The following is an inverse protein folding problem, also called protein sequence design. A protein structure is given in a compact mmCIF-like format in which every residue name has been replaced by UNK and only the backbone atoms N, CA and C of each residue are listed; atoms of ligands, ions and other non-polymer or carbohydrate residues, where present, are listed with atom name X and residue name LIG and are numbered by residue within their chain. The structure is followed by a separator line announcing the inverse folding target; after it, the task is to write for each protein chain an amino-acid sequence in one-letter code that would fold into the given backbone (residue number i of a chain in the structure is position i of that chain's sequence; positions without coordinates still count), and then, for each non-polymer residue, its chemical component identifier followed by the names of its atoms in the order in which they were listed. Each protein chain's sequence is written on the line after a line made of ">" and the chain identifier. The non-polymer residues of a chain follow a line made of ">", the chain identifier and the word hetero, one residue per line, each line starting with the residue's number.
data_IF_759155508386
#
_entry.id   IF_759155508386
#
_cell.length_a   1.000
_cell.length_b   1.000
_cell.length_c   1.000
_cell.angle_alpha   90.00
_cell.angle_beta   90.00
_cell.angle_gamma   90.00
#
_symmetry.space_group_name_H-M   'P 1'
#
loop_
_entity.id
_entity.type
_entity.pdbx_description
1 polymer ?
#
# COMPACT_ATOMS: atom_id res chain seq x y z
N UNK A 1 -24.75 -5.21 13.75
CA UNK A 1 -24.32 -4.54 12.70
C UNK A 1 -24.54 -4.98 11.70
N UNK A 2 -24.86 -4.08 10.30
CA UNK A 2 -24.87 -4.45 8.98
C UNK A 2 -23.88 -4.47 8.54
N UNK A 3 -23.57 -4.56 7.34
CA UNK A 3 -22.40 -4.78 6.11
C UNK A 3 -21.80 -3.44 6.06
N UNK A 4 -22.71 -2.40 6.06
CA UNK A 4 -22.68 -0.65 5.83
C UNK A 4 -21.67 -0.38 7.08
N UNK A 5 -22.12 -1.08 8.23
CA UNK A 5 -21.44 -0.42 9.46
C UNK A 5 -19.88 -0.85 9.69
N UNK A 6 -18.99 0.49 9.97
CA UNK A 6 -17.79 0.19 10.56
C UNK A 6 -17.85 0.10 11.80
N UNK A 7 -16.82 -0.73 12.67
CA UNK A 7 -17.10 -0.86 13.77
C UNK A 7 -15.40 -0.67 14.35
N UNK A 8 -15.33 0.20 15.30
CA UNK A 8 -14.30 0.56 16.01
C UNK A 8 -13.65 -0.22 17.22
N UNK A 9 -13.26 -1.09 17.45
CA UNK A 9 -13.03 -2.09 18.97
C UNK A 9 -11.61 -1.57 20.08
N UNK A 10 -11.62 -1.10 21.31
CA UNK A 10 -11.17 -0.53 22.17
C UNK A 10 -10.89 -1.57 22.84
N UNK A 11 -9.70 -2.16 23.16
CA UNK A 11 -9.34 -2.81 24.46
C UNK A 11 -8.08 -3.16 24.72
N UNK A 12 -7.37 -3.23 26.05
CA UNK A 12 -6.62 -3.58 26.69
C UNK A 12 -5.84 -4.61 25.90
N UNK A 13 -4.45 -4.28 25.87
CA UNK A 13 -3.43 -5.56 25.30
C UNK A 13 -3.88 -7.31 26.03
N UNK A 14 -3.61 -7.98 24.93
CA UNK A 14 -4.18 -9.44 25.39
C UNK A 14 -5.93 -9.70 26.32
N UNK A 15 -6.51 -8.67 25.75
CA UNK A 15 -8.08 -8.23 26.13
C UNK A 15 -8.70 -9.67 25.31
N UNK A 16 -8.55 -10.37 24.11
CA UNK A 16 -8.58 -11.08 23.93
C UNK A 16 -9.48 -10.70 22.66
N UNK A 17 -9.51 -9.39 22.10
CA UNK A 17 -9.84 -8.56 20.23
C UNK A 17 -9.84 -9.82 19.14
N UNK A 18 -8.36 -10.13 19.61
CA UNK A 18 -8.15 -11.04 18.25
C UNK A 18 -9.05 -12.52 18.03
N UNK A 19 -8.93 -13.01 18.81
CA UNK A 19 -9.41 -14.57 19.42
C UNK A 19 -11.21 -14.68 19.38
N UNK A 20 -12.11 -13.62 19.90
CA UNK A 20 -13.08 -13.62 20.05
C UNK A 20 -14.14 -12.80 18.90
N UNK A 21 -13.26 -11.99 18.47
CA UNK A 21 -13.38 -10.80 17.32
C UNK A 21 -13.19 -11.09 16.10
N UNK A 22 -11.44 -10.61 15.77
CA UNK A 22 -11.35 -10.86 14.79
C UNK A 22 -11.37 -11.76 13.81
N UNK A 23 -10.98 -12.99 14.15
CA UNK A 23 -11.11 -14.26 14.12
C UNK A 23 -12.42 -14.83 13.71
N UNK A 24 -13.71 -14.47 14.33
CA UNK A 24 -14.91 -14.60 13.59
C UNK A 24 -15.22 -13.68 12.21
N UNK A 25 -14.79 -12.30 12.62
CA UNK A 25 -15.05 -11.66 11.25
C UNK A 25 -14.16 -12.17 9.96
N UNK A 26 -13.35 -12.56 10.43
CA UNK A 26 -12.41 -13.06 9.25
C UNK A 26 -13.45 -14.41 8.45
N UNK A 27 -13.96 -15.27 9.46
CA UNK A 27 -14.49 -16.50 9.35
C UNK A 27 -15.51 -16.33 8.33
N UNK A 28 -16.63 -15.70 9.06
CA UNK A 28 -17.90 -15.40 8.76
C UNK A 28 -18.17 -14.38 7.73
N UNK A 29 -17.14 -13.53 7.01
CA UNK A 29 -16.78 -12.72 6.08
C UNK A 29 -17.78 -13.49 4.54
N UNK A 30 -18.70 -12.76 4.09
CA UNK A 30 -19.46 -13.64 3.10
C UNK A 30 -18.15 -13.04 1.16
N UNK A 31 -17.93 -11.99 1.50
CA UNK A 31 -16.89 -12.31 0.45
C UNK A 31 -15.73 -11.81 0.95
N UNK A 32 -14.79 -11.49 -0.09
CA UNK A 32 -13.47 -11.44 0.05
C UNK A 32 -12.70 -9.99 1.36
N UNK A 33 -11.78 -10.67 1.78
CA UNK A 33 -11.56 -10.12 3.49
C UNK A 33 -9.79 -9.60 3.23
N UNK A 34 -9.64 -8.56 3.71
CA UNK A 34 -8.15 -8.06 4.23
C UNK A 34 -8.16 -8.00 5.20
N UNK A 35 -6.81 -8.38 5.95
CA UNK A 35 -7.17 -8.53 7.60
C UNK A 35 -5.40 -8.40 7.67
N UNK A 36 -5.51 -7.43 8.53
CA UNK A 36 -3.69 -6.86 9.09
C UNK A 36 -3.40 -7.76 10.33
N UNK A 37 -2.24 -7.83 10.70
CA UNK A 37 -1.81 -8.02 12.32
C UNK A 37 -0.08 -8.18 12.01
N UNK A 38 0.01 -7.93 13.43
CA UNK A 38 2.11 -7.98 13.61
C UNK A 38 2.16 -8.96 14.20
N UNK A 39 1.38 -9.98 14.34
CA UNK A 39 1.64 -11.50 14.77
C UNK A 39 0.85 -12.64 13.49
N UNK A 40 0.91 -13.71 13.12
CA UNK A 40 0.58 -14.56 12.77
C UNK A 40 -0.87 -15.20 13.67
N UNK A 41 -1.05 -15.05 14.25
CA UNK A 41 -2.22 -15.51 15.11
C UNK A 41 -3.54 -15.96 14.42
N UNK A 42 -3.93 -14.78 13.79
CA UNK A 42 -4.99 -14.85 12.94
C UNK A 42 -4.80 -15.84 11.60
N UNK A 43 -4.12 -15.29 11.33
CA UNK A 43 -3.64 -16.65 9.60
C UNK A 43 -3.36 -17.60 10.29
N UNK A 44 -2.56 -18.45 11.11
CA UNK A 44 -2.61 -20.09 11.89
C UNK A 44 -4.11 -20.47 11.95
N UNK A 45 -5.12 -19.45 12.80
CA UNK A 45 -6.56 -19.58 12.78
C UNK A 45 -7.64 -19.51 11.96
N UNK A 46 -7.12 -18.79 11.33
CA UNK A 46 -8.39 -19.08 9.89
C UNK A 46 -7.95 -19.18 8.55
N UNK A 47 -6.48 -19.32 7.85
CA UNK A 47 -6.25 -19.95 6.90
C UNK A 47 -6.52 -21.50 6.25
N UNK A 48 -6.64 -22.15 6.71
CA UNK A 48 -7.50 -23.42 6.29
C UNK A 48 -8.77 -23.78 6.24
N UNK A 49 -10.15 -22.69 7.55
CA UNK A 49 -10.94 -22.62 6.86
C UNK A 49 -11.27 -21.68 5.54
N UNK A 50 -10.70 -20.78 5.34
CA UNK A 50 -10.81 -19.57 4.48
C UNK A 50 -10.52 -20.48 2.86
N UNK A 51 -9.40 -21.65 2.61
CA UNK A 51 -9.61 -22.49 1.76
C UNK A 51 -10.35 -23.37 1.81
N UNK A 52 -10.97 -23.94 2.57
CA UNK A 52 -11.82 -25.25 2.33
C UNK A 52 -12.96 -25.04 1.62
N UNK A 53 -13.30 -23.57 1.76
CA UNK A 53 -14.19 -23.02 0.67
C UNK A 53 -14.00 -22.72 -0.57
N UNK A 54 -12.81 -23.27 -1.22
CA UNK A 54 -12.43 -23.06 -2.54
C UNK A 54 -11.94 -21.10 -2.92
N UNK A 55 -11.86 -20.53 -1.89
CA UNK A 55 -11.15 -19.26 -2.19
C UNK A 55 -10.03 -19.01 -1.77
N UNK A 56 -9.15 -18.12 -3.39
CA UNK A 56 -8.01 -17.83 -2.65
C UNK A 56 -7.10 -17.40 -1.67
N UNK A 57 -6.27 -17.67 -1.70
CA UNK A 57 -5.84 -17.47 0.40
C UNK A 57 -4.26 -17.09 -0.17
N UNK A 58 -4.11 -15.85 0.18
CA UNK A 58 -2.95 -14.82 0.22
C UNK A 58 -1.99 -14.87 1.19
N UNK A 59 -1.18 -14.34 1.60
CA UNK A 59 0.07 -13.95 2.53
C UNK A 59 0.55 -12.56 2.16
N UNK A 60 0.94 -11.47 2.64
CA UNK A 60 2.14 -10.49 2.30
C UNK A 60 2.57 -10.42 3.57
N UNK A 61 3.89 -11.13 3.41
CA UNK A 61 4.89 -11.00 4.68
C UNK A 61 6.09 -10.71 4.20
N UNK A 62 6.57 -9.41 3.57
CA UNK A 62 7.87 -9.28 2.95
C UNK A 62 9.05 -9.05 4.60
N UNK A 63 8.50 -8.97 5.56
CA UNK A 63 9.77 -9.35 6.38
C UNK A 63 9.78 -10.34 6.96
N UNK A 64 8.81 -11.60 6.36
CA UNK A 64 8.92 -12.89 7.06
C UNK A 64 8.37 -13.15 8.05
N UNK A 65 7.61 -12.60 8.99
CA UNK A 65 7.58 -12.47 10.36
C UNK A 65 6.82 -14.09 11.11
N UNK A 66 5.88 -14.24 10.09
CA UNK A 66 5.75 -15.78 9.79
C UNK A 66 6.29 -16.54 9.23
N UNK A 67 6.76 -17.70 10.40
CA UNK A 67 7.91 -18.70 10.23
C UNK A 67 6.65 -20.27 10.02
N UNK A 68 7.18 -20.75 8.52
CA UNK A 68 6.14 -22.20 7.94
C UNK A 68 5.50 -21.53 7.37
N UNK A 69 4.64 -20.44 7.13
CA UNK A 69 3.43 -19.53 6.44
C UNK A 69 4.01 -19.59 5.26
N UNK A 70 3.49 -19.86 3.73
CA UNK A 70 3.97 -19.47 2.92
C UNK A 70 3.95 -17.85 3.04
N UNK A 71 4.64 -17.43 2.20
CA UNK A 71 4.15 -15.70 2.01
C UNK A 71 4.83 -16.03 0.71
N UNK A 72 3.62 -15.72 -0.19
CA UNK A 72 3.66 -16.13 -1.56
C UNK A 72 3.20 -14.93 -2.32
N UNK A 73 2.33 -13.66 -1.60
CA UNK A 73 1.68 -12.49 -2.44
C UNK A 73 3.10 -11.73 -2.81
N UNK A 74 2.77 -11.37 -3.98
CA UNK A 74 4.12 -10.18 -4.47
C UNK A 74 2.94 -8.91 -5.45
N UNK A 75 2.92 -7.83 -4.78
CA UNK A 75 2.55 -6.73 -5.46
C UNK A 75 3.31 -5.64 -5.14
N UNK A 76 3.68 -4.66 -6.59
CA UNK A 76 4.33 -3.51 -7.07
C UNK A 76 3.52 -2.55 -6.48
N UNK A 77 4.06 -1.05 -5.76
CA UNK A 77 3.82 0.08 -5.63
C UNK A 77 3.38 0.73 -6.93
N UNK A 78 4.10 1.03 -7.89
CA UNK A 78 4.46 0.69 -9.50
C UNK A 78 2.76 0.66 -9.85
N UNK A 79 2.19 -0.46 -10.19
CA UNK A 79 1.04 -1.61 -10.30
C UNK A 79 0.02 0.08 -10.29
N UNK A 80 -0.05 -0.10 -12.11
CA UNK A 80 -1.75 1.22 -12.21
C UNK A 80 -1.34 2.51 -12.08
N UNK A 81 -0.47 2.62 -11.28
CA UNK A 81 0.30 3.90 -11.48
C UNK A 81 0.35 4.72 -12.93
N UNK A 82 0.61 4.27 -14.10
CA UNK A 82 0.25 5.10 -15.88
C UNK A 82 -1.34 5.65 -15.47
N UNK A 83 -2.27 5.48 -14.14
CA UNK A 83 -3.51 6.32 -14.54
C UNK A 83 -3.17 7.71 -13.11
N UNK A 84 -3.46 8.45 -13.70
CA UNK A 84 -2.50 9.72 -12.37
C UNK A 84 -3.45 9.96 -11.10
N UNK A 85 -5.00 9.51 -11.23
CA UNK A 85 -5.80 9.52 -10.23
C UNK A 85 -5.24 8.01 -9.08
N UNK A 86 -4.83 7.30 -9.56
CA UNK A 86 -4.49 5.78 -9.07
C UNK A 86 -3.14 6.35 -8.07
N UNK A 87 -1.85 6.94 -9.21
CA UNK A 87 -0.79 7.68 -8.58
C UNK A 87 -0.72 8.32 -7.38
N UNK A 88 -1.78 9.09 -7.56
CA UNK A 88 -1.93 10.44 -6.37
C UNK A 88 -2.62 9.90 -5.19
N UNK A 89 -3.63 8.42 -5.29
CA UNK A 89 -4.08 7.81 -4.28
C UNK A 89 -3.11 6.76 -3.53
N UNK A 90 -1.81 6.44 -4.42
CA UNK A 90 -0.99 5.56 -3.84
C UNK A 90 0.10 6.18 -2.80
N UNK A 91 0.42 7.39 -3.60
CA UNK A 91 1.54 8.62 -3.00
C UNK A 91 0.64 9.00 -1.45
N UNK A 92 -0.63 9.35 -1.54
CA UNK A 92 -1.14 9.92 -0.16
C UNK A 92 -1.35 8.80 0.68
N UNK A 93 -1.33 7.34 0.27
CA UNK A 93 -1.32 6.24 1.63
C UNK A 93 0.19 6.12 1.51
N UNK A 94 1.38 5.94 0.91
CA UNK A 94 2.60 6.22 1.36
C UNK A 94 2.75 7.06 2.07
N UNK A 95 2.72 8.51 1.99
CA UNK A 95 3.23 9.47 2.27
C UNK A 95 2.63 9.50 3.64
N UNK A 96 1.37 9.58 3.87
CA UNK A 96 0.32 8.80 5.39
C UNK A 96 1.05 8.44 6.57
N UNK A 97 1.53 7.21 6.39
CA UNK A 97 1.96 5.77 7.08
C UNK A 97 3.37 6.61 7.27
N UNK A 98 4.09 7.78 6.76
CA UNK A 98 5.44 8.42 7.43
C UNK A 98 5.03 8.94 8.93
N UNK A 99 4.13 9.21 9.39
CA UNK A 99 3.69 9.83 10.06
C UNK A 99 4.14 11.45 10.21
N UNK A 100 4.43 11.95 9.24
CA UNK A 100 5.05 13.05 9.17
C UNK A 100 3.90 14.12 9.72
N UNK A 101 2.56 13.89 9.15
CA UNK A 101 1.48 15.01 9.47
C UNK A 101 1.27 14.70 11.38
N UNK A 102 1.55 13.52 11.69
CA UNK A 102 1.30 13.10 13.39
C UNK A 102 1.76 13.62 14.49
N UNK A 103 3.19 14.39 14.00
CA UNK A 103 3.63 14.78 15.03
C UNK A 103 3.64 16.60 15.46
N UNK A 104 3.82 16.67 16.52
CA UNK A 104 4.05 18.17 16.45
C UNK A 104 5.18 19.14 16.12
N UNK A 105 5.79 18.37 14.84
CA UNK A 105 6.50 19.36 13.72
C UNK A 105 5.54 20.55 13.03
N UNK A 106 6.40 21.68 13.36
CA UNK A 106 5.53 22.98 12.60
C UNK A 106 5.58 22.37 11.31
N UNK A 107 4.78 22.90 10.64
CA UNK A 107 4.53 22.68 9.01
C UNK A 107 4.61 21.12 8.69
N UNK A 108 4.16 20.33 9.54
CA UNK A 108 4.41 18.66 9.28
C UNK A 108 2.98 18.66 7.87
N UNK A 109 1.87 19.01 7.58
CA UNK A 109 1.13 19.18 7.30
C UNK A 109 1.52 19.37 5.70
N UNK A 110 2.18 20.52 5.62
CA UNK A 110 3.01 21.27 4.56
C UNK A 110 4.27 20.34 3.64
N UNK A 111 4.87 19.97 4.36
CA UNK A 111 6.07 18.66 3.93
C UNK A 111 4.98 17.23 3.63
N UNK A 112 4.33 16.91 4.24
CA UNK A 112 3.93 16.09 3.52
C UNK A 112 3.00 15.82 2.26
N UNK A 113 2.29 17.20 2.15
CA UNK A 113 1.77 17.11 0.87
C UNK A 113 3.15 17.42 -0.34
N UNK A 114 3.91 18.27 0.08
CA UNK A 114 5.57 18.24 -0.63
C UNK A 114 5.82 16.76 -0.91
N UNK A 115 6.28 16.09 -0.19
CA UNK A 115 6.51 14.52 -0.30
C UNK A 115 5.22 13.71 -1.45
N UNK A 116 4.48 13.55 -0.92
CA UNK A 116 2.93 13.47 -1.92
C UNK A 116 2.90 13.86 -3.40
N UNK A 117 3.69 15.02 -3.33
CA UNK A 117 3.58 15.61 -5.10
C UNK A 117 4.71 14.97 -5.47
N UNK A 118 5.71 14.90 -4.96
CA UNK A 118 7.07 14.41 -5.48
C UNK A 118 6.70 12.70 -5.63
N UNK A 119 6.03 11.92 -4.45
CA UNK A 119 6.12 11.00 -5.05
C UNK A 119 5.07 10.23 -5.59
N UNK A 120 3.92 11.30 -6.13
CA UNK A 120 3.06 10.64 -7.09
C UNK A 120 3.37 11.06 -8.65
N UNK A 121 4.42 11.99 -8.65
CA UNK A 121 5.11 12.14 -9.96
C UNK A 121 6.58 11.05 -10.34
N UNK A 122 6.92 10.44 -8.91
CA UNK A 122 8.54 9.12 -9.35
C UNK A 122 7.38 7.98 -9.69
N UNK A 123 6.48 8.10 -9.11
CA UNK A 123 5.23 6.30 -9.34
C UNK A 123 4.72 6.58 -10.62
N UNK A 124 4.07 7.65 -11.00
CA UNK A 124 3.61 7.65 -12.49
C UNK A 124 4.61 7.89 -13.50
N UNK A 125 6.19 8.24 -13.09
CA UNK A 125 6.76 7.94 -14.39
C UNK A 125 7.66 6.75 -14.57
N UNK A 126 7.31 5.63 -13.28
CA UNK A 126 7.73 4.50 -13.46
C UNK A 126 7.13 3.71 -13.47
N UNK A 127 5.94 3.65 -13.80
CA UNK A 127 4.61 2.99 -14.21
C UNK A 127 4.17 3.01 -15.87
N UNK A 128 4.61 5.17 -16.41
CA UNK A 128 5.06 4.86 -18.02
C UNK A 128 6.47 4.19 -18.41
N UNK A 129 7.31 4.23 -17.92
CA UNK A 129 8.32 3.73 -18.35
C UNK A 129 8.80 2.12 -17.89
N UNK A 130 7.63 1.46 -17.32
CA UNK A 130 8.00 -0.27 -17.24
C UNK A 130 8.97 -0.08 -15.90
N UNK A 131 9.58 0.93 -15.04
CA UNK A 131 10.57 0.53 -13.83
C UNK A 131 9.96 -0.26 -12.79
N UNK A 132 11.01 -0.85 -12.37
CA UNK A 132 11.04 -1.72 -11.44
C UNK A 132 10.38 -1.13 -9.91
N UNK A 133 10.25 -1.43 -9.37
CA UNK A 133 10.30 -1.12 -7.66
C UNK A 133 11.81 -0.46 -7.18
N UNK A 134 12.87 -1.18 -8.02
CA UNK A 134 14.51 -1.05 -7.26
C UNK A 134 15.05 0.25 -8.00
N UNK A 135 14.45 0.64 -9.31
CA UNK A 135 14.47 2.15 -9.73
C UNK A 135 13.58 3.13 -9.21
N UNK A 136 12.69 2.77 -8.85
CA UNK A 136 12.00 3.54 -7.70
C UNK A 136 12.62 4.14 -6.48
N UNK A 137 12.73 2.97 -5.84
CA UNK A 137 13.80 2.92 -4.83
C UNK A 137 14.95 3.95 -4.90
N UNK A 138 15.94 3.84 -5.49
CA UNK A 138 17.05 4.27 -6.67
C UNK A 138 16.62 6.09 -6.49
N UNK A 139 15.99 6.76 -7.24
CA UNK A 139 15.64 7.79 -6.90
C UNK A 139 14.52 8.34 -5.58
N UNK A 140 14.14 7.52 -5.14
CA UNK A 140 14.39 8.35 -3.55
C UNK A 140 15.22 8.34 -2.96
N UNK A 141 16.49 7.62 -3.14
CA UNK A 141 17.71 8.05 -2.51
C UNK A 141 18.47 9.23 -2.87
N UNK A 142 18.13 9.62 -4.02
CA UNK A 142 19.16 10.77 -4.39
C UNK A 142 18.00 11.95 -5.47
N UNK A 143 18.04 12.92 -4.87
CA UNK A 143 16.79 14.26 -6.10
C UNK A 143 17.73 14.24 -6.95
N UNK A 144 19.20 14.09 -7.74
CA UNK A 144 19.65 14.21 -8.63
C UNK A 144 19.01 12.64 -9.74
N UNK A 145 19.05 11.75 -8.84
CA UNK A 145 18.80 10.61 -9.92
C UNK A 145 17.57 10.57 -10.39
N UNK A 146 16.65 10.78 -9.61
CA UNK A 146 14.74 11.37 -9.64
C UNK A 146 14.68 12.59 -11.30
N UNK A 147 16.20 12.78 -11.91
CA UNK A 147 15.73 13.51 -13.72
C UNK A 147 15.46 12.95 -14.39
N UNK A 148 15.74 11.46 -14.19
CA UNK A 148 15.42 10.75 -15.08
C UNK A 148 13.98 10.35 -15.37
N UNK A 149 13.25 10.26 -14.10
CA UNK A 149 11.65 10.48 -13.71
C UNK A 149 11.14 11.86 -14.20
N UNK A 150 11.68 13.06 -14.76
CA UNK A 150 11.11 14.46 -15.03
C UNK A 150 11.77 14.06 -16.33
N UNK A 151 12.46 13.72 -17.12
CA UNK A 151 12.59 13.50 -18.34
C UNK A 151 11.78 12.35 -18.50
N UNK A 152 11.17 11.38 -18.22
CA UNK A 152 9.96 10.68 -18.67
C UNK A 152 8.58 11.17 -18.72
N UNK A 153 8.35 11.95 -17.51
CA UNK A 153 7.51 12.77 -17.81
C UNK A 153 7.19 13.77 -18.66
N UNK A 154 8.32 14.71 -19.16
CA UNK A 154 8.47 15.54 -19.87
C UNK A 154 8.22 14.98 -21.44
N UNK A 155 8.15 13.79 -21.59
CA UNK A 155 8.07 13.07 -23.21
C UNK A 155 7.59 12.06 -23.68
N UNK A 156 6.97 11.24 -21.85
CA UNK A 156 5.99 10.34 -22.52
C UNK A 156 4.46 10.94 -22.83
N UNK A 157 4.03 10.39 -23.91
CA UNK A 157 3.02 10.79 -24.35
C UNK A 157 1.22 11.02 -23.11
N UNK A 158 1.57 9.90 -22.68
CA UNK A 158 1.11 9.16 -21.34
C UNK A 158 0.68 10.11 -20.38
N UNK A 159 2.31 11.26 -20.00
CA UNK A 159 2.39 11.98 -18.75
C UNK A 159 1.26 13.03 -17.93
N UNK A 160 1.12 12.77 -16.90
CA UNK A 160 -0.03 13.75 -16.55
C UNK A 160 0.82 15.49 -16.66
N UNK A 161 -0.54 16.55 -17.43
CA UNK A 161 0.07 17.91 -17.50
C UNK A 161 1.12 18.40 -16.56
N UNK A 162 1.95 18.97 -16.70
CA UNK A 162 2.43 19.69 -15.35
C UNK A 162 3.52 18.54 -14.03
N UNK A 163 3.31 17.49 -14.17
CA UNK A 163 4.23 16.94 -12.87
C UNK A 163 5.42 16.89 -13.60
N UNK A 164 5.63 16.81 -14.63
CA UNK A 164 7.44 16.70 -14.78
C UNK A 164 8.30 18.22 -14.28
N UNK A 165 7.44 19.53 -14.41
CA UNK A 165 7.51 20.88 -14.13
C UNK A 165 7.26 20.60 -12.44
N UNK A 166 6.16 20.09 -12.16
CA UNK A 166 6.20 20.01 -10.31
C UNK A 166 7.23 19.28 -10.09
N UNK A 167 7.87 17.83 -10.43
CA UNK A 167 8.95 17.23 -9.51
C UNK A 167 10.18 18.22 -9.98
N UNK A 168 10.66 18.60 -10.97
CA UNK A 168 11.82 19.47 -11.53
C UNK A 168 12.21 20.42 -10.28
N UNK A 169 10.34 21.70 -10.20
CA UNK A 169 10.50 22.56 -9.38
C UNK A 169 11.02 22.06 -8.00
N UNK A 170 10.37 20.41 -7.29
CA UNK A 170 10.57 19.97 -6.09
C UNK A 170 12.31 19.77 -6.06
N UNK A 171 13.22 19.07 -7.44
CA UNK A 171 14.68 19.19 -7.16
C UNK A 171 15.50 20.35 -7.57
N UNK A 172 15.20 21.21 -7.94
CA UNK A 172 15.46 22.30 -8.45
C UNK A 172 15.54 23.87 -7.18
N UNK A 173 14.90 23.20 -6.07
CA UNK A 173 14.71 24.19 -5.27
C UNK A 173 15.68 24.11 -4.11
N UNK A 174 15.48 25.27 -3.00
CA UNK A 174 16.89 25.25 -2.30
C UNK A 174 17.02 24.37 -1.68
N UNK A 175 18.63 24.37 -1.22
CA UNK A 175 18.99 22.71 -0.34
C UNK A 175 18.24 22.49 0.70
N UNK A 176 17.73 23.67 1.10
CA UNK A 176 17.44 23.54 2.55
C UNK A 176 15.66 22.47 2.32
N UNK A 177 14.71 23.36 1.44
CA UNK A 177 13.86 22.94 1.48
C UNK A 177 13.61 21.21 0.06
N UNK A 178 14.48 21.25 -0.43
CA UNK A 178 14.52 20.22 -1.36
C UNK A 178 15.14 19.01 -0.63
N UNK A 179 15.72 19.01 0.19
CA UNK A 179 16.48 17.98 1.37
C UNK A 179 15.14 17.82 2.54
N UNK A 180 14.32 18.49 2.98
CA UNK A 180 13.16 18.13 3.91
C UNK A 180 12.05 17.72 2.84
N UNK A 181 12.17 18.07 1.94
CA UNK A 181 11.03 17.40 1.11
C UNK A 181 11.42 15.92 0.67
N UNK A 182 12.77 15.23 0.28
CA UNK A 182 13.62 14.11 0.19
C UNK A 182 13.81 13.70 1.01
N UNK A 183 13.45 13.80 2.49
CA UNK A 183 13.61 12.94 3.64
C UNK A 183 12.22 12.51 3.73
N UNK A 184 11.15 12.69 3.42
CA UNK A 184 9.63 12.48 3.51
C UNK A 184 9.48 11.49 2.30
N UNK A 185 10.23 11.82 0.79
CA UNK A 185 10.47 10.56 0.13
C UNK A 185 10.94 9.56 0.33
N UNK A 186 12.21 9.85 0.76
CA UNK A 186 12.98 8.18 0.96
C UNK A 186 12.34 7.84 2.63
N UNK A 187 11.72 8.51 3.27
CA UNK A 187 10.97 7.65 4.70
C UNK A 187 10.28 6.97 4.13
N UNK A 188 8.90 7.39 3.21
CA UNK A 188 7.53 6.61 2.64
C UNK A 188 8.13 5.32 2.10
N UNK A 189 9.30 5.33 1.23
CA UNK A 189 9.71 3.88 0.71
C UNK A 189 11.05 3.08 1.10
N UNK A 190 11.40 3.44 2.53
CA UNK A 190 12.39 3.38 3.12
C UNK A 190 12.78 1.84 3.48
N UNK A 191 11.57 0.85 3.86
CA UNK A 191 11.54 -0.28 3.57
C UNK A 191 12.07 -1.26 2.31
N UNK A 192 12.56 -0.48 1.34
CA UNK A 192 12.67 -1.29 0.42
C UNK A 192 13.90 -1.10 0.66
N UNK A 193 15.35 -0.93 1.22
CA UNK A 193 16.52 -1.19 1.62
C UNK A 193 16.98 -2.31 2.13
N UNK A 194 15.07 -2.97 3.00
CA UNK A 194 15.64 -4.72 3.07
C UNK A 194 15.64 -5.39 1.52
N UNK A 195 16.28 -6.05 1.20
CA UNK A 195 16.21 -7.05 0.36
C UNK A 195 15.23 -8.10 -0.25
N UNK A 196 14.67 -8.31 0.81
CA UNK A 196 13.30 -9.19 1.18
C UNK A 196 11.67 -8.77 0.94
N UNK A 197 11.92 -7.31 1.40
CA UNK A 197 10.87 -6.23 1.21
C UNK A 197 11.05 -6.18 -0.20
N UNK A 198 12.17 -5.69 -0.85
CA UNK A 198 12.51 -5.59 -2.26
C UNK A 198 11.87 -6.09 -3.33
N UNK A 199 11.82 -7.59 -2.62
CA UNK A 199 11.72 -8.49 -3.94
C UNK A 199 10.24 -9.06 -3.72
N UNK A 200 9.33 -8.84 -2.68
CA UNK A 200 8.21 -9.12 -2.56
C UNK A 200 7.39 -7.95 -3.21
N UNK A 201 7.96 -6.71 -2.99
CA UNK A 201 7.60 -5.65 -4.09
C UNK A 201 7.94 -5.86 -5.67
N UNK A 202 8.91 -6.56 -5.92
CA UNK A 202 8.96 -6.57 -7.38
C UNK A 202 8.40 -7.86 -8.17
N UNK A 203 7.53 -7.90 -8.09
CA UNK A 203 6.95 -9.19 -9.10
C UNK A 203 7.38 -9.33 -10.52
N UNK A 204 6.94 -10.27 -11.02
CA UNK A 204 7.36 -10.53 -12.13
C UNK A 204 5.44 -10.31 -12.99
N UNK A 205 5.59 -10.07 -14.14
CA UNK A 205 4.34 -9.69 -14.78
C UNK A 205 3.13 -10.81 -14.59
N UNK A 206 3.78 -11.74 -14.53
CA UNK A 206 2.85 -12.59 -14.34
C UNK A 206 2.34 -13.24 -13.02
N UNK A 207 3.63 -12.40 -12.05
CA UNK A 207 3.06 -13.10 -10.21
C UNK A 207 2.22 -11.63 -10.04
N UNK A 208 2.13 -10.68 -10.59
CA UNK A 208 1.60 -9.43 -9.91
C UNK A 208 0.12 -9.79 -9.48
N UNK A 209 0.02 -9.47 -8.43
CA UNK A 209 -1.20 -9.37 -7.44
C UNK A 209 -2.27 -8.57 -7.94
N UNK A 210 -3.44 -9.46 -8.58
CA UNK A 210 -4.58 -8.26 -9.38
C UNK A 210 -5.91 -8.17 -8.09
N UNK A 211 -5.81 -7.28 -7.74
CA UNK A 211 -7.35 -7.09 -6.46
C UNK A 211 -8.09 -7.08 -7.32
N UNK A 212 -8.70 -7.06 -8.74
CA UNK A 212 -10.16 -7.18 -9.38
C UNK A 212 -10.40 -8.42 -8.83
N UNK A 213 -9.46 -9.48 -9.46
CA UNK A 213 -9.46 -11.11 -9.15
C UNK A 213 -9.65 -11.58 -7.71
N UNK A 214 -9.37 -10.81 -7.18
CA UNK A 214 -9.42 -11.24 -5.38
C UNK A 214 -10.36 -10.83 -5.40
N UNK A 215 -10.97 -9.40 -5.43
CA UNK A 215 -12.23 -9.77 -5.20
C UNK A 215 -13.63 -10.23 -5.56
N UNK A 216 -13.51 -10.41 -7.23
CA UNK A 216 -14.26 -11.49 -7.55
C UNK A 216 -14.49 -12.88 -6.88
N UNK A 217 -13.27 -13.56 -6.74
CA UNK A 217 -12.85 -14.64 -6.56
C UNK A 217 -12.99 -15.14 -4.63
N UNK A 218 -13.48 -14.09 -4.57
CA UNK A 218 -13.78 -13.84 -2.74
C UNK A 218 -12.75 -14.16 -1.99
N UNK A 219 -11.01 -13.37 -2.28
CA UNK A 219 -9.95 -14.03 -1.36
C UNK A 219 -9.85 -13.64 -0.60
N UNK A 220 -8.72 -14.38 0.50
CA UNK A 220 -8.46 -13.86 1.63
C UNK A 220 -7.11 -13.42 1.73
N UNK A 221 -6.73 -12.44 2.21
CA UNK A 221 -5.56 -11.26 1.79
C UNK A 221 -5.47 -11.15 3.48
N UNK A 222 -4.22 -12.02 3.77
CA UNK A 222 -3.45 -11.46 4.93
C UNK A 222 -2.14 -10.64 5.14
N UNK A 223 -2.19 -9.29 5.69
CA UNK A 223 -1.26 -8.32 5.86
C UNK A 223 -0.50 -8.67 7.11
N UNK A 224 0.64 -8.72 6.93
CA UNK A 224 1.61 -9.37 8.29
C UNK A 224 3.19 -7.60 8.23
N UNK A 225 2.50 -7.48 8.82
CA UNK A 225 3.77 -6.09 9.05
C UNK A 225 3.89 -5.64 10.63
N UNK A 226 5.31 -4.79 10.32
CA UNK A 226 5.94 -4.20 11.80
C UNK A 226 5.07 -2.69 11.55
N UNK A 227 4.65 -2.06 12.35
CA UNK A 227 4.38 -0.45 12.28
C UNK A 227 5.13 0.53 12.99
N UNK A 228 6.50 -0.37 13.60
CA UNK A 228 7.76 0.37 14.18
C UNK A 228 9.03 -0.22 13.94
N UNK A 229 10.35 0.66 13.78
CA UNK A 229 11.31 0.48 13.75
C UNK A 229 11.96 0.25 11.99
N UNK A 230 13.36 0.11 12.11
CA UNK A 230 13.83 0.44 10.84
C UNK A 230 13.30 -0.71 9.93
N UNK A 231 13.09 -0.36 8.42
CA UNK A 231 12.63 -1.28 7.67
C UNK A 231 11.23 -1.69 8.43
N UNK A 232 10.14 -0.64 9.10
CA UNK A 232 8.53 -0.43 8.79
C UNK A 232 8.32 -0.72 7.40
N UNK A 233 7.37 -2.00 7.67
CA UNK A 233 6.42 -2.19 5.99
C UNK A 233 5.08 -1.43 6.38
N UNK A 234 4.85 -0.73 6.91
CA UNK A 234 3.56 -0.16 7.29
C UNK A 234 2.97 1.05 5.76
N UNK A 235 3.83 1.34 5.55
CA UNK A 235 3.69 2.66 4.31
C UNK A 235 3.41 1.10 2.73
N UNK A 236 3.59 0.39 2.63
CA UNK A 236 3.52 -0.21 1.78
C UNK A 236 2.23 -1.61 1.88
N UNK A 237 2.11 -1.47 3.44
CA UNK A 237 0.57 -2.08 3.73
C UNK A 237 -0.61 -1.13 3.55
N UNK A 238 -0.45 0.23 3.26
CA UNK A 238 -1.31 1.58 3.29
C UNK A 238 -1.37 1.05 2.22
N UNK A 239 -0.62 1.05 1.53
CA UNK A 239 -0.72 1.33 0.42
C UNK A 239 -1.17 0.19 -0.89
N UNK A 240 -1.17 -1.14 -0.38
CA UNK A 240 -2.11 -2.17 -0.91
C UNK A 240 -3.11 -1.93 -0.22
N UNK A 241 -3.46 -2.03 1.28
CA UNK A 241 -4.77 -1.45 1.37
C UNK A 241 -5.78 -0.61 0.78
N UNK A 242 -5.08 0.30 0.34
CA UNK A 242 -5.73 1.39 -0.38
C UNK A 242 -5.97 1.22 -2.04
N UNK A 243 -5.05 0.59 -2.45
CA UNK A 243 -5.20 -0.16 -4.00
C UNK A 243 -6.22 -1.28 -4.38
N UNK A 244 -6.47 -2.02 -3.65
CA UNK A 244 -7.46 -2.96 -3.11
C UNK A 244 -8.92 -2.12 -2.79
N UNK A 245 -9.08 -1.04 -1.90
CA UNK A 245 -10.22 -0.35 -1.29
C UNK A 245 -10.70 0.18 -2.91
N UNK A 246 -9.65 1.04 -3.46
CA UNK A 246 -9.96 2.03 -4.36
C UNK A 246 -10.16 1.01 -5.94
N UNK A 247 -9.69 -0.60 -6.11
CA UNK A 247 -10.45 -0.94 -7.24
C UNK A 247 -11.88 -1.47 -6.90
N UNK A 248 -12.06 -2.00 -5.44
CA UNK A 248 -13.47 -2.11 -4.79
C UNK A 248 -14.40 -1.01 -4.87
N UNK A 249 -13.98 0.18 -4.86
CA UNK A 249 -15.04 1.51 -4.87
C UNK A 249 -15.66 1.71 -6.67
N UNK A 250 -14.38 1.28 -7.43
CA UNK A 250 -14.54 1.20 -8.61
C UNK A 250 -15.70 0.42 -8.82
N UNK A 251 -15.16 -0.84 -8.93
CA UNK A 251 -16.34 -1.65 -8.94
C UNK A 251 -18.08 -1.82 -8.49
N UNK A 252 -18.11 -1.04 -7.40
CA UNK A 252 -19.00 -0.55 -6.94
C UNK A 252 -19.83 -0.11 -7.43
N UNK A 253 -19.20 1.30 -7.86
CA UNK A 253 -19.85 2.13 -8.48
C UNK A 253 -20.37 1.76 -9.58
N UNK A 254 -19.86 0.82 -10.29
CA UNK A 254 -20.89 0.31 -11.38
C UNK A 254 -21.67 -0.99 -11.28
N UNK A 255 -21.83 -1.31 -10.08
CA UNK A 255 -22.30 -2.70 -10.00
C UNK A 255 -23.98 -1.96 -9.67
N UNK A 256 -25.01 -2.99 -9.39
CA UNK A 256 -26.27 -2.87 -8.77
C UNK A 256 -26.46 -2.10 -7.59
N UNK A 257 -27.19 -0.79 -7.12
CA UNK A 257 -27.08 -0.17 -5.83
C UNK A 257 -25.95 0.16 -5.51
N UNK A 258 -24.84 0.74 -6.02
CA UNK A 258 -23.57 1.40 -6.06
C UNK A 258 -22.75 0.77 -4.89
N UNK A 259 -22.89 -0.36 -4.92
CA UNK A 259 -22.05 -1.26 -3.62
C UNK A 259 -21.37 -2.58 -4.44
N UNK A 260 -20.70 -3.26 -3.11
CA UNK A 260 -20.25 -5.06 -3.96
C UNK A 260 -21.21 -5.79 -2.66
N UNK A 261 -21.57 -6.83 -4.11
CA UNK A 261 -22.30 -8.24 -3.40
C UNK A 261 -21.64 -9.16 -3.19
N UNK A 262 -20.99 -10.15 -2.69
CA UNK A 262 -20.64 -9.44 -1.47
C UNK A 262 -19.49 -8.64 -1.05
N UNK A 263 -20.08 -7.68 0.18
CA UNK A 263 -19.17 -6.91 0.55
C UNK A 263 -17.77 -6.87 0.93
N UNK A 264 -16.80 -6.08 0.33
CA UNK A 264 -15.45 -6.24 1.06
C UNK A 264 -15.17 -6.16 2.42
N UNK A 265 -14.70 -6.62 3.26
CA UNK A 265 -14.54 -6.96 4.91
C UNK A 265 -12.72 -6.57 4.87
N UNK A 266 -12.76 -5.65 5.47
CA UNK A 266 -11.36 -4.95 6.11
C UNK A 266 -11.64 -5.57 7.47
N UNK A 267 -10.62 -6.29 8.18
CA UNK A 267 -10.72 -6.73 9.77
C UNK A 267 -9.24 -6.11 9.70
N UNK A 268 -9.17 -4.75 10.55
CA UNK A 268 -7.51 -4.39 10.46
C UNK A 268 -7.41 -4.04 11.75
N UNK A 269 -6.23 -4.81 12.48
CA UNK A 269 -5.79 -4.99 13.79
C UNK A 269 -4.74 -4.55 13.81
N UNK A 270 -3.84 -3.36 14.74
CA UNK A 270 -2.80 -2.93 14.80
C UNK A 270 -1.83 -2.37 13.34
N UNK A 271 -2.61 -1.45 13.07
CA UNK A 271 -2.37 -0.91 11.84
C UNK A 271 -1.29 0.66 12.47
#
# INVERSE_FOLDING_TARGET
>A
ASVEDSILILGAPRSGKGLHLAINLILDAPGAVVTTSTRPDNVAATINARKREGRPVAVFDPQRLAAGIPAGLRWSPVRGCDDPLTAMIRAAGLASATGLSAGDVEGGGFWEAKTRVALQALLHAAALDGRSSAELFRWTLDPSAAAEAVAILDTHAGAASGWGDALSGVIDADPRTRDSIWQGVALSLSALADPRVLDAVSPAPDETFDPAAFLEERGTLYLLATGSGAGASASLVAALVEDIVEVARRKAAVSTGARLDPPLALVLDEI
#
